data_IF_367913825579
#
_entry.id   IF_367913825579
#
_cell.length_a   1.000
_cell.length_b   1.000
_cell.length_c   1.000
_cell.angle_alpha   90.00
_cell.angle_beta   90.00
_cell.angle_gamma   90.00
#
_symmetry.space_group_name_H-M   'P 1'
#
loop_
_entity.id
_entity.type
_entity.pdbx_description
1 polymer ?
#
# COMPACT_ATOMS: atom_id res chain seq x y z
N UNK A 1 -15.36 24.05 -11.74
CA UNK A 1 -15.91 24.48 -10.59
C UNK A 1 -17.36 25.23 -11.00
N UNK A 2 -18.76 25.04 -10.45
CA UNK A 2 -19.86 25.56 -10.41
C UNK A 2 -20.45 25.60 -9.06
N UNK A 3 -21.07 26.37 -8.91
CA UNK A 3 -21.21 26.66 -7.18
C UNK A 3 -22.76 27.46 -7.67
N UNK A 4 -24.38 27.08 -7.14
CA UNK A 4 -25.31 27.53 -7.44
C UNK A 4 -26.05 27.23 -6.08
N UNK A 5 -26.10 28.03 -5.12
CA UNK A 5 -27.24 27.75 -4.33
C UNK A 5 -26.31 26.80 -3.10
N UNK A 6 -27.10 25.09 -2.83
CA UNK A 6 -26.37 24.16 -2.60
C UNK A 6 -26.19 23.03 -3.39
N UNK A 7 -25.50 23.73 -4.37
CA UNK A 7 -25.22 22.56 -5.40
C UNK A 7 -24.01 22.90 -5.93
N UNK A 8 -22.95 22.37 -5.55
CA UNK A 8 -21.45 22.65 -6.22
C UNK A 8 -21.24 21.30 -7.17
N UNK A 9 -20.65 21.65 -8.54
CA UNK A 9 -20.17 20.59 -9.67
C UNK A 9 -18.90 21.02 -9.87
N UNK A 10 -18.07 19.74 -9.81
CA UNK A 10 -17.02 20.14 -10.60
C UNK A 10 -17.01 18.83 -11.47
N UNK A 11 -16.15 19.67 -12.66
CA UNK A 11 -16.12 18.80 -13.97
C UNK A 11 -14.23 19.20 -14.56
N UNK A 12 -13.77 17.96 -14.52
CA UNK A 12 -12.54 18.21 -14.87
C UNK A 12 -11.98 16.69 -15.50
N UNK A 13 -10.63 16.08 -15.96
CA UNK A 13 -9.78 15.49 -16.70
C UNK A 13 -8.24 16.12 -16.58
N UNK A 14 -7.53 14.65 -16.97
CA UNK A 14 -6.44 14.75 -16.86
C UNK A 14 -5.46 13.55 -17.84
N UNK A 15 -4.72 13.93 -18.87
CA UNK A 15 -3.92 13.09 -19.69
C UNK A 15 -2.36 13.19 -19.84
N UNK A 16 -1.89 12.06 -19.42
CA UNK A 16 -0.48 11.43 -19.59
C UNK A 16 -0.15 10.51 -20.43
N UNK A 17 1.39 10.86 -21.02
CA UNK A 17 1.96 9.90 -21.80
C UNK A 17 3.02 9.63 -21.34
N UNK A 18 3.51 8.28 -20.79
CA UNK A 18 5.04 8.04 -20.35
C UNK A 18 5.11 7.37 -21.52
N UNK A 19 6.94 7.62 -21.50
CA UNK A 19 7.57 6.60 -22.60
C UNK A 19 8.80 6.83 -22.09
N UNK A 20 9.46 5.08 -21.78
CA UNK A 20 10.58 4.71 -21.25
C UNK A 20 11.40 3.87 -21.40
N UNK A 21 12.22 4.42 -22.02
CA UNK A 21 13.89 2.80 -22.35
C UNK A 21 14.24 1.96 -21.30
N UNK A 22 14.12 1.08 -20.95
CA UNK A 22 14.92 0.11 -20.15
C UNK A 22 16.11 -1.00 -20.53
N UNK A 23 17.18 -0.74 -19.63
CA UNK A 23 18.26 -1.54 -20.46
C UNK A 23 19.55 -1.83 -19.75
N UNK A 24 19.83 -2.95 -19.87
CA UNK A 24 21.27 -3.26 -19.25
C UNK A 24 22.59 -3.43 -19.80
N UNK A 25 23.80 -3.36 -19.03
CA UNK A 25 25.06 -3.43 -19.52
C UNK A 25 25.49 -4.65 -19.04
N UNK A 26 26.39 -5.54 -19.17
CA UNK A 26 27.50 -6.18 -18.79
C UNK A 26 28.66 -5.01 -18.92
N UNK A 27 29.04 -4.63 -17.43
CA UNK A 27 30.38 -3.60 -17.24
C UNK A 27 31.56 -4.44 -17.17
N UNK A 28 31.57 -5.70 -16.49
CA UNK A 28 32.67 -6.39 -15.95
C UNK A 28 32.11 -7.69 -15.30
N UNK A 29 32.74 -9.00 -15.73
CA UNK A 29 33.09 -10.48 -15.80
C UNK A 29 33.94 -10.88 -14.73
N UNK A 30 33.80 -10.90 -13.65
CA UNK A 30 34.76 -11.42 -12.85
C UNK A 30 36.21 -12.55 -12.97
N UNK A 31 35.12 -13.55 -13.85
CA UNK A 31 35.94 -14.69 -14.07
C UNK A 31 36.58 -14.41 -15.56
N UNK A 32 36.34 -13.47 -16.38
CA UNK A 32 36.63 -13.25 -17.46
C UNK A 32 37.10 -12.23 -17.43
N UNK A 33 38.54 -11.69 -17.40
CA UNK A 33 39.07 -10.13 -17.19
C UNK A 33 39.22 -9.93 -18.78
N UNK A 34 38.48 -8.56 -19.46
CA UNK A 34 39.21 -8.35 -20.92
C UNK A 34 37.39 -8.79 -21.66
N UNK A 35 36.71 -9.45 -21.03
CA UNK A 35 34.76 -9.76 -20.97
C UNK A 35 34.28 -8.34 -22.14
N UNK A 36 34.08 -8.13 -23.42
CA UNK A 36 33.13 -7.49 -23.93
C UNK A 36 32.07 -6.14 -23.07
N UNK A 37 32.20 -4.78 -22.94
CA UNK A 37 31.32 -4.60 -22.42
C UNK A 37 30.11 -4.55 -23.59
N UNK A 38 28.84 -5.19 -23.37
CA UNK A 38 27.59 -5.33 -23.98
C UNK A 38 26.35 -4.74 -23.13
N UNK A 39 25.52 -4.58 -23.88
CA UNK A 39 24.72 -4.16 -23.62
C UNK A 39 23.36 -5.79 -23.94
N UNK A 40 23.10 -6.60 -22.89
CA UNK A 40 22.40 -7.36 -23.24
C UNK A 40 20.56 -7.67 -23.09
N UNK A 41 20.44 -6.79 -22.24
CA UNK A 41 18.76 -6.54 -22.72
C UNK A 41 18.41 -5.22 -23.03
N UNK A 42 17.25 -4.87 -23.53
CA UNK A 42 16.87 -3.48 -23.64
C UNK A 42 14.82 -3.89 -24.15
N UNK A 43 14.37 -3.05 -23.50
CA UNK A 43 12.95 -2.77 -24.18
C UNK A 43 12.23 -1.88 -23.54
N UNK A 44 11.40 -1.15 -24.46
CA UNK A 44 10.43 0.17 -24.10
C UNK A 44 9.01 -0.18 -23.48
N UNK A 45 8.26 0.88 -22.71
CA UNK A 45 7.39 0.66 -22.51
C UNK A 45 6.98 2.19 -22.51
N UNK A 46 5.46 2.04 -23.41
CA UNK A 46 5.13 3.62 -23.43
C UNK A 46 3.07 3.40 -22.90
N UNK A 47 3.23 4.49 -22.09
CA UNK A 47 1.58 4.47 -21.33
C UNK A 47 1.06 5.54 -21.77
N UNK A 48 0.15 5.30 -22.36
CA UNK A 48 -0.98 6.45 -22.35
C UNK A 48 -1.86 6.31 -21.08
N UNK A 49 -2.29 7.60 -20.60
CA UNK A 49 -3.46 7.64 -19.17
C UNK A 49 -4.42 8.52 -19.15
N UNK A 50 -5.23 8.13 -19.45
CA UNK A 50 -6.56 10.00 -19.84
C UNK A 50 -8.00 9.16 -18.66
N UNK A 51 -8.16 10.69 -18.30
CA UNK A 51 -9.31 10.62 -16.98
C UNK A 51 -10.33 12.04 -17.69
N UNK A 52 -11.31 11.65 -16.95
CA UNK A 52 -12.37 12.58 -17.22
C UNK A 52 -13.53 12.27 -15.91
N UNK A 53 -14.19 13.19 -15.04
CA UNK A 53 -14.42 13.16 -14.23
C UNK A 53 -15.68 14.07 -13.79
N UNK A 54 -16.79 13.79 -13.14
CA UNK A 54 -17.54 14.71 -12.67
C UNK A 54 -18.06 14.53 -11.05
N UNK A 55 -17.98 15.42 -10.35
CA UNK A 55 -18.46 15.51 -9.33
C UNK A 55 -19.36 16.59 -8.64
N UNK A 56 -20.60 15.84 -7.91
CA UNK A 56 -21.60 17.22 -7.56
C UNK A 56 -21.32 16.65 -5.90
N UNK A 57 -21.78 17.73 -5.41
CA UNK A 57 -21.81 17.79 -3.72
C UNK A 57 -23.59 18.87 -3.66
N UNK A 58 -24.29 17.92 -2.59
CA UNK A 58 -25.72 18.73 -2.97
C UNK A 58 -26.38 18.85 -1.36
N UNK A 59 -25.97 20.08 -0.67
CA UNK A 59 -26.82 20.41 0.36
C UNK A 59 -28.61 20.07 0.72
N UNK A 60 -29.08 18.94 0.35
CA UNK A 60 -30.11 18.46 0.03
C UNK A 60 -31.44 19.32 1.17
N UNK A 61 -30.51 19.40 2.58
CA UNK A 61 -30.91 19.80 3.58
C UNK A 61 -30.39 20.28 4.38
N UNK A 62 -30.85 21.14 5.75
CA UNK A 62 -29.59 21.47 6.51
C UNK A 62 -29.00 20.61 7.56
N UNK A 63 -28.00 20.12 6.89
CA UNK A 63 -26.86 19.65 7.67
C UNK A 63 -26.72 18.33 6.94
N UNK A 64 -27.40 18.08 6.08
CA UNK A 64 -27.86 16.51 5.14
C UNK A 64 -27.09 17.33 3.40
N UNK A 65 -25.86 16.44 3.50
CA UNK A 65 -25.02 16.87 2.11
C UNK A 65 -24.75 15.26 1.57
N UNK A 66 -25.06 15.35 0.11
CA UNK A 66 -25.02 14.32 -0.12
C UNK A 66 -23.99 14.55 -1.44
N UNK A 67 -23.64 13.50 -1.85
CA UNK A 67 -22.36 13.64 -2.86
C UNK A 67 -22.48 12.24 -4.10
N UNK A 68 -21.81 12.55 -5.22
CA UNK A 68 -21.21 11.72 -6.29
C UNK A 68 -19.43 12.30 -7.17
N UNK A 69 -19.19 11.32 -7.12
CA UNK A 69 -18.52 11.59 -7.83
C UNK A 69 -18.14 10.62 -9.01
N UNK A 70 -18.29 10.85 -10.41
CA UNK A 70 -17.59 9.41 -11.57
C UNK A 70 -17.13 9.86 -12.08
N UNK A 71 -16.03 8.81 -12.44
CA UNK A 71 -14.66 8.62 -13.20
C UNK A 71 -14.58 7.86 -13.89
N UNK A 72 -14.67 8.07 -15.30
CA UNK A 72 -14.09 7.27 -16.27
C UNK A 72 -12.68 7.52 -16.72
N UNK A 73 -11.44 6.40 -16.50
CA UNK A 73 -9.78 6.42 -16.94
C UNK A 73 -9.51 5.51 -18.50
N UNK A 74 -9.44 5.76 -19.35
CA UNK A 74 -8.85 4.87 -20.10
C UNK A 74 -6.83 4.79 -19.93
N UNK A 75 -6.35 3.65 -20.23
CA UNK A 75 -5.22 3.32 -20.16
C UNK A 75 -5.14 2.56 -21.70
N UNK A 76 -3.83 2.60 -22.31
CA UNK A 76 -3.11 2.10 -23.34
C UNK A 76 -1.96 1.50 -22.54
N UNK A 77 -1.23 0.61 -22.55
CA UNK A 77 0.09 0.25 -21.71
C UNK A 77 0.51 -0.93 -23.10
N UNK A 78 1.75 -0.57 -23.71
CA UNK A 78 2.47 -1.43 -24.21
C UNK A 78 3.99 -1.66 -23.63
N UNK A 79 4.65 -2.53 -23.88
CA UNK A 79 6.07 -3.00 -23.43
C UNK A 79 6.11 -4.02 -24.35
N UNK A 80 7.22 -3.97 -24.89
CA UNK A 80 8.33 -4.49 -26.25
C UNK A 80 9.12 -4.80 -25.52
N UNK A 81 9.85 -5.56 -26.41
CA UNK A 81 11.46 -6.14 -26.55
C UNK A 81 12.11 -7.18 -25.12
N UNK A 82 13.20 -7.10 -24.88
CA UNK A 82 13.70 -7.77 -24.61
C UNK A 82 13.99 -7.77 -23.27
N UNK A 83 13.48 -8.76 -21.68
CA UNK A 83 13.82 -8.69 -20.29
C UNK A 83 14.98 -8.78 -19.68
N UNK A 84 15.76 -8.90 -18.73
CA UNK A 84 16.38 -9.20 -17.93
C UNK A 84 16.67 -10.86 -17.44
N UNK A 85 14.87 -11.29 -17.14
CA UNK A 85 14.49 -12.30 -16.94
C UNK A 85 15.12 -13.62 -18.04
N UNK A 86 15.69 -14.63 -17.33
CA UNK A 86 16.47 -15.45 -18.53
C UNK A 86 14.94 -17.05 -18.12
N UNK A 87 14.45 -17.26 -19.27
CA UNK A 87 14.09 -18.80 -19.35
C UNK A 87 14.82 -20.25 -19.36
N UNK A 88 14.86 -20.43 -18.27
CA UNK A 88 15.64 -21.62 -18.61
C UNK A 88 14.76 -22.65 -19.74
N UNK A 89 13.93 -22.60 -20.15
CA UNK A 89 13.35 -23.79 -20.73
C UNK A 89 13.67 -23.71 -22.49
N UNK A 90 13.29 -22.62 -22.74
CA UNK A 90 13.54 -21.74 -23.68
C UNK A 90 15.13 -21.39 -24.27
N UNK A 91 16.74 -21.49 -23.37
CA UNK A 91 17.41 -20.62 -22.69
C UNK A 91 17.88 -19.79 -23.14
N UNK A 92 17.27 -18.84 -23.56
CA UNK A 92 17.09 -17.12 -23.99
C UNK A 92 16.05 -15.99 -22.56
N UNK A 93 16.57 -14.73 -22.86
CA UNK A 93 16.09 -14.34 -22.29
C UNK A 93 14.32 -13.92 -22.75
N UNK A 94 13.91 -13.21 -21.90
CA UNK A 94 12.69 -13.08 -21.94
C UNK A 94 12.10 -12.19 -22.78
N UNK A 95 11.47 -12.09 -24.08
CA UNK A 95 10.70 -11.14 -25.09
C UNK A 95 9.47 -10.89 -24.64
N UNK A 96 9.09 -9.47 -24.37
CA UNK A 96 8.20 -8.75 -24.10
C UNK A 96 7.73 -8.25 -25.40
N UNK A 97 6.27 -8.56 -25.86
CA UNK A 97 5.26 -8.11 -26.88
C UNK A 97 3.70 -7.91 -25.77
N UNK A 98 4.02 -6.97 -24.88
CA UNK A 98 2.91 -6.77 -24.24
C UNK A 98 1.82 -5.56 -24.84
N UNK A 99 0.59 -5.79 -24.81
CA UNK A 99 -0.25 -5.00 -25.31
C UNK A 99 -1.90 -5.25 -24.24
N UNK A 100 -1.81 -4.00 -23.38
CA UNK A 100 -2.76 -3.94 -22.65
C UNK A 100 -3.72 -2.57 -23.01
N UNK A 101 -4.98 -2.51 -22.81
CA UNK A 101 -6.07 -1.93 -22.56
C UNK A 101 -7.37 -1.64 -21.62
N UNK A 102 -7.29 -0.49 -20.89
CA UNK A 102 -8.32 -0.68 -19.78
C UNK A 102 -9.23 0.37 -19.64
N UNK A 103 -10.81 0.05 -19.11
CA UNK A 103 -11.88 1.27 -18.92
C UNK A 103 -11.86 0.97 -18.23
N UNK A 104 -11.81 2.12 -17.20
CA UNK A 104 -12.33 1.86 -15.77
C UNK A 104 -13.35 3.03 -15.50
N UNK A 105 -14.05 2.32 -15.05
CA UNK A 105 -15.20 3.45 -14.63
C UNK A 105 -15.32 3.20 -12.97
N UNK A 106 -15.61 4.45 -12.11
CA UNK A 106 -14.85 4.47 -11.08
C UNK A 106 -16.01 5.16 -10.37
N UNK A 107 -16.88 4.87 -10.06
CA UNK A 107 -18.29 5.45 -9.12
C UNK A 107 -17.67 5.99 -7.96
N UNK A 108 -18.19 7.05 -7.32
CA UNK A 108 -18.49 6.88 -6.02
C UNK A 108 -19.27 7.75 -5.25
N UNK A 109 -20.26 7.29 -4.58
CA UNK A 109 -21.20 8.41 -3.75
C UNK A 109 -21.36 7.91 -2.21
N UNK A 110 -21.97 9.26 -1.54
CA UNK A 110 -22.30 8.85 -0.08
C UNK A 110 -22.94 10.06 0.14
N UNK A 111 -23.26 9.61 1.46
CA UNK A 111 -24.30 10.73 2.43
C UNK A 111 -23.76 11.27 3.53
N UNK A 112 -23.64 12.11 4.01
CA UNK A 112 -23.50 12.53 5.31
C UNK A 112 -24.42 13.65 5.93
N UNK A 113 -24.54 13.59 7.23
CA UNK A 113 -25.57 14.27 8.34
C UNK A 113 -24.80 14.84 9.68
N UNK A 114 -25.01 15.90 9.26
CA UNK A 114 -24.30 16.69 10.51
C UNK A 114 -25.94 16.85 11.57
N UNK A 115 -25.88 17.07 12.76
CA UNK A 115 -27.25 16.74 13.78
C UNK A 115 -26.44 17.62 15.01
N UNK A 116 -27.37 18.23 15.92
CA UNK A 116 -26.71 18.92 16.77
C UNK A 116 -25.36 19.62 16.81
N UNK A 117 -25.15 20.15 15.98
CA UNK A 117 -23.98 20.94 15.77
C UNK A 117 -22.44 20.18 15.96
N UNK A 118 -22.48 18.96 16.46
CA UNK A 118 -21.47 18.75 17.08
C UNK A 118 -21.09 17.17 16.36
N UNK A 119 -21.96 16.68 16.19
CA UNK A 119 -22.07 15.11 15.72
C UNK A 119 -22.85 15.15 14.15
N UNK A 120 -21.73 14.20 13.45
CA UNK A 120 -21.74 14.01 12.24
C UNK A 120 -21.95 12.14 12.06
N UNK A 121 -22.53 11.87 11.22
CA UNK A 121 -22.96 10.63 10.86
C UNK A 121 -22.34 10.49 8.92
N UNK A 122 -21.81 9.73 8.29
CA UNK A 122 -22.33 9.14 6.82
C UNK A 122 -21.60 7.52 6.63
N UNK A 123 -22.34 7.77 5.60
CA UNK A 123 -22.25 6.35 4.66
C UNK A 123 -21.63 6.23 3.26
N UNK A 124 -20.56 5.87 2.62
CA UNK A 124 -20.18 5.57 1.94
C UNK A 124 -19.94 4.85 0.34
N UNK A 125 -19.67 4.51 -0.50
CA UNK A 125 -19.79 3.32 -1.40
C UNK A 125 -18.45 4.16 -2.14
N UNK A 126 -17.61 3.64 -3.21
CA UNK A 126 -16.88 3.88 -4.05
C UNK A 126 -16.38 2.15 -5.01
N UNK A 127 -16.53 2.40 -6.32
CA UNK A 127 -15.16 1.56 -7.00
C UNK A 127 -14.09 1.98 -7.16
N UNK A 128 -12.94 0.97 -6.99
CA UNK A 128 -11.66 1.87 -7.46
C UNK A 128 -10.97 0.33 -8.22
N UNK A 129 -10.35 0.85 -9.50
CA UNK A 129 -9.32 -0.48 -10.35
C UNK A 129 -8.65 0.26 -10.81
N UNK A 130 -7.21 -0.53 -10.48
CA UNK A 130 -6.15 -0.55 -10.99
C UNK A 130 -5.86 -1.47 -11.75
N UNK A 131 -4.90 -0.54 -13.05
CA UNK A 131 -3.68 -1.97 -13.90
C UNK A 131 -3.05 -2.14 -13.36
N UNK A 132 -2.34 -3.39 -13.67
CA UNK A 132 -0.69 -3.93 -12.95
C UNK A 132 0.29 -2.85 -13.71
N UNK A 133 1.25 -2.93 -13.01
CA UNK A 133 2.45 -1.75 -12.88
C UNK A 133 3.21 -2.45 -13.89
N UNK A 134 4.43 -1.59 -14.96
CA UNK A 134 5.46 -2.43 -15.65
C UNK A 134 6.13 -3.91 -15.18
N UNK A 135 6.31 -3.64 -14.08
CA UNK A 135 6.91 -4.79 -13.22
C UNK A 135 6.57 -5.97 -13.06
N UNK A 136 4.55 -5.86 -12.83
CA UNK A 136 4.25 -7.12 -12.74
C UNK A 136 3.87 -7.91 -13.95
N UNK A 137 4.41 -7.03 -15.12
CA UNK A 137 4.35 -7.74 -16.41
C UNK A 137 5.98 -8.35 -16.57
N UNK A 138 6.56 -7.75 -16.43
CA UNK A 138 8.00 -8.13 -16.58
C UNK A 138 8.84 -9.36 -15.65
N UNK A 139 7.97 -9.07 -14.22
CA UNK A 139 8.55 -9.79 -13.06
C UNK A 139 7.40 -10.90 -12.78
N UNK A 140 7.04 -12.05 -13.77
CA UNK A 140 5.89 -12.75 -14.43
C UNK A 140 7.35 -14.25 -14.45
N UNK A 141 6.14 -15.26 -13.92
CA UNK A 141 6.84 -16.62 -14.08
C UNK A 141 6.17 -17.12 -15.02
N UNK A 142 6.56 -17.35 -16.22
CA UNK A 142 6.19 -18.21 -17.72
C UNK A 142 5.30 -17.42 -18.13
N UNK A 143 5.18 -16.04 -18.38
CA UNK A 143 4.83 -15.24 -19.31
C UNK A 143 3.12 -15.03 -18.92
N UNK A 144 2.59 -15.52 -17.65
CA UNK A 144 1.78 -15.58 -17.04
C UNK A 144 1.16 -13.57 -16.49
N UNK A 145 0.54 -13.30 -17.53
CA UNK A 145 0.67 -11.80 -17.32
C UNK A 145 -1.21 -11.45 -16.12
N UNK A 146 -0.60 -10.80 -15.25
CA UNK A 146 -1.47 -10.19 -14.02
C UNK A 146 -2.64 -9.36 -15.22
N UNK A 147 -4.10 -9.42 -14.44
CA UNK A 147 -4.92 -8.63 -14.97
C UNK A 147 -5.39 -7.24 -13.63
N UNK A 148 -6.03 -6.56 -14.11
CA UNK A 148 -6.24 -5.09 -13.24
C UNK A 148 -7.43 -5.71 -12.16
N UNK A 149 -6.93 -5.46 -10.93
CA UNK A 149 -7.77 -5.18 -9.86
C UNK A 149 -9.01 -4.48 -9.85
N UNK A 150 -10.09 -4.90 -8.78
CA UNK A 150 -11.28 -4.21 -8.27
C UNK A 150 -11.45 -3.87 -7.38
N UNK A 151 -11.76 -3.16 -6.55
CA UNK A 151 -11.53 -2.59 -5.34
C UNK A 151 -13.45 -2.09 -5.36
N UNK A 152 -13.89 -3.03 -4.57
CA UNK A 152 -15.37 -2.17 -3.79
C UNK A 152 -15.32 -2.17 -2.24
N UNK A 153 -15.31 -0.50 -1.72
CA UNK A 153 -15.56 -0.06 -0.55
C UNK A 153 -16.48 0.65 0.19
N UNK A 154 -16.76 0.26 1.21
CA UNK A 154 -18.07 0.41 2.33
C UNK A 154 -17.62 1.04 3.24
N UNK A 155 -17.97 2.59 3.29
CA UNK A 155 -17.80 2.99 4.84
C UNK A 155 -18.87 3.31 5.18
N UNK A 156 -18.72 3.55 6.60
CA UNK A 156 -20.05 3.87 7.55
C UNK A 156 -19.44 4.51 9.10
N UNK A 157 -19.57 5.98 9.53
CA UNK A 157 -18.66 6.30 10.26
C UNK A 157 -19.52 7.60 10.54
N UNK A 158 -18.86 7.67 12.60
CA UNK A 158 -19.57 8.86 12.94
C UNK A 158 -18.33 9.59 14.34
N UNK A 159 -18.47 10.91 13.86
CA UNK A 159 -17.51 11.76 14.33
C UNK A 159 -18.36 12.97 15.18
N UNK A 160 -17.34 13.35 16.56
CA UNK A 160 -17.89 14.10 17.27
C UNK A 160 -16.84 15.09 17.44
N UNK A 161 -17.43 16.45 17.53
CA UNK A 161 -16.46 17.32 17.50
C UNK A 161 -16.72 18.97 18.66
N UNK A 162 -15.93 19.27 19.66
CA UNK A 162 -16.13 20.12 20.33
C UNK A 162 -15.02 21.24 20.84
N UNK A 163 -15.02 21.92 21.42
CA UNK A 163 -14.26 23.01 21.38
C UNK A 163 -12.85 22.47 22.19
N UNK A 164 -12.85 21.50 22.97
CA UNK A 164 -11.84 20.50 23.32
C UNK A 164 -11.80 19.01 22.91
N UNK A 165 -12.48 18.16 22.64
CA UNK A 165 -12.59 16.85 22.37
C UNK A 165 -13.12 16.94 21.34
N UNK A 166 -12.25 16.02 19.91
CA UNK A 166 -13.14 15.21 19.26
C UNK A 166 -12.55 13.60 19.15
N UNK A 167 -13.58 13.02 18.39
CA UNK A 167 -13.57 11.33 18.77
C UNK A 167 -14.70 11.17 17.08
N UNK A 168 -13.58 9.75 16.85
CA UNK A 168 -14.46 9.41 15.23
C UNK A 168 -14.31 7.83 15.50
N UNK A 169 -15.19 7.16 15.06
CA UNK A 169 -15.50 5.96 14.12
C UNK A 169 -16.01 5.65 13.15
N UNK A 170 -15.04 4.83 12.38
CA UNK A 170 -15.33 4.82 11.02
C UNK A 170 -14.55 3.01 10.83
N UNK A 171 -16.27 2.23 10.20
CA UNK A 171 -15.89 1.40 9.79
C UNK A 171 -16.08 0.67 8.32
N UNK A 172 -15.31 0.18 7.95
CA UNK A 172 -14.84 -0.42 6.78
C UNK A 172 -15.03 -1.48 6.20
N UNK A 173 -15.47 -1.97 5.10
CA UNK A 173 -15.66 -3.19 4.36
C UNK A 173 -15.09 -2.88 2.94
N UNK A 174 -13.58 -3.70 2.76
CA UNK A 174 -13.00 -3.69 1.41
C UNK A 174 -12.97 -4.81 0.75
N UNK A 175 -14.06 -5.12 -0.19
CA UNK A 175 -14.10 -6.29 -1.08
C UNK A 175 -13.06 -6.17 -2.49
N UNK A 176 -12.15 -7.19 -2.64
CA UNK A 176 -10.79 -6.90 -3.97
C UNK A 176 -11.46 -8.28 -4.38
N UNK A 177 -11.49 -7.89 -5.88
CA UNK A 177 -11.33 -8.94 -7.03
C UNK A 177 -10.36 -8.79 -7.69
N UNK A 178 -9.87 -9.89 -8.22
CA UNK A 178 -8.29 -10.37 -9.19
C UNK A 178 -7.33 -9.11 -8.25
N UNK A 179 -7.26 -9.19 -7.32
CA UNK A 179 -6.42 -8.22 -5.98
C UNK A 179 -4.99 -8.88 -6.78
N UNK A 180 -4.00 -8.18 -6.88
CA UNK A 180 -2.25 -7.93 -7.30
C UNK A 180 -1.89 -8.25 -6.38
N UNK A 181 -1.47 -9.17 -5.63
CA UNK A 181 -0.62 -9.45 -4.15
C UNK A 181 0.86 -9.85 -4.70
N UNK A 182 1.83 -9.56 -3.84
CA UNK A 182 3.27 -10.49 -3.40
C UNK A 182 3.04 -11.53 -2.88
N UNK A 183 3.67 -12.70 -4.00
CA UNK A 183 3.59 -13.71 -3.57
C UNK A 183 4.86 -14.70 -2.19
N UNK A 184 5.97 -13.50 -2.27
CA UNK A 184 6.84 -14.08 -1.42
C UNK A 184 7.69 -14.33 -1.77
N UNK A 185 7.95 -14.59 -3.25
CA UNK A 185 8.47 -15.43 -3.91
C UNK A 185 9.10 -14.20 -4.58
N UNK A 186 10.52 -14.28 -4.99
CA UNK A 186 11.65 -13.36 -5.75
C UNK A 186 12.20 -14.08 -7.77
N UNK A 187 11.66 -13.53 -8.18
CA UNK A 187 12.36 -13.77 -9.79
C UNK A 187 13.99 -13.95 -9.46
N UNK A 188 14.22 -14.10 -10.84
CA UNK A 188 16.00 -14.75 -10.93
C UNK A 188 16.88 -13.25 -10.78
N UNK A 189 16.13 -12.17 -10.63
CA UNK A 189 17.19 -10.95 -10.47
C UNK A 189 16.49 -10.74 -9.01
N UNK A 190 15.55 -11.34 -8.31
CA UNK A 190 15.50 -10.77 -7.04
C UNK A 190 14.31 -9.69 -6.83
N UNK A 191 13.37 -9.41 -7.72
CA UNK A 191 12.24 -8.90 -7.60
C UNK A 191 11.27 -9.39 -7.46
N UNK A 192 10.15 -9.14 -6.23
CA UNK A 192 9.02 -9.38 -5.72
C UNK A 192 8.31 -10.01 -6.91
N UNK A 193 7.45 -11.14 -7.20
CA UNK A 193 6.63 -11.42 -8.04
C UNK A 193 5.17 -11.30 -7.28
N UNK A 194 4.40 -10.80 -8.13
CA UNK A 194 3.12 -10.66 -7.98
C UNK A 194 1.92 -11.55 -8.52
N UNK A 195 1.00 -11.86 -7.69
CA UNK A 195 0.21 -12.79 -8.45
C UNK A 195 -1.24 -12.08 -8.33
N UNK A 196 -2.43 -12.18 -9.04
CA UNK A 196 -4.10 -12.30 -9.04
C UNK A 196 -4.37 -13.18 -8.05
N UNK A 197 -5.30 -12.81 -6.76
CA UNK A 197 -6.09 -13.67 -6.41
C UNK A 197 -7.69 -13.23 -6.37
N UNK A 198 -8.43 -14.09 -6.70
CA UNK A 198 -9.90 -14.10 -6.92
C UNK A 198 -10.72 -13.13 -5.89
N UNK A 199 -10.85 -13.01 -5.12
CA UNK A 199 -10.90 -12.76 -4.12
C UNK A 199 -10.40 -13.23 -2.64
N UNK A 200 -10.73 -11.34 -2.10
CA UNK A 200 -9.34 -10.94 -0.81
C UNK A 200 -10.82 -10.05 -0.15
N UNK A 201 -10.52 -10.02 0.85
CA UNK A 201 -10.90 -8.53 1.42
C UNK A 201 -10.68 -7.90 2.89
N UNK A 202 -10.52 -6.24 3.18
CA UNK A 202 -10.43 -5.93 4.36
C UNK A 202 -11.55 -5.38 4.60
N UNK A 203 -11.69 -5.62 6.14
CA UNK A 203 -12.45 -4.98 7.12
C UNK A 203 -12.24 -4.54 8.53
N UNK A 204 -12.37 -3.61 9.24
CA UNK A 204 -11.96 -3.30 10.21
C UNK A 204 -12.61 -1.96 10.63
N UNK A 205 -12.12 -1.67 11.94
CA UNK A 205 -12.90 -0.34 12.28
C UNK A 205 -11.52 0.38 12.66
N UNK A 206 -11.82 1.77 12.62
CA UNK A 206 -10.64 3.08 12.82
C UNK A 206 -11.50 3.82 14.01
N UNK A 207 -10.41 3.78 14.70
CA UNK A 207 -10.94 4.77 15.59
C UNK A 207 -9.76 6.12 15.99
N UNK A 208 -10.32 7.52 16.29
CA UNK A 208 -9.54 8.35 16.34
C UNK A 208 -10.24 9.26 17.72
N UNK A 209 -8.92 9.99 18.31
CA UNK A 209 -9.75 10.58 19.25
C UNK A 209 -8.69 12.20 19.63
N UNK A 210 -9.05 12.78 20.25
CA UNK A 210 -8.15 14.22 19.90
C UNK A 210 -8.71 14.77 21.15
N UNK A 211 -8.03 15.53 22.06
CA UNK A 211 -8.28 15.95 23.17
C UNK A 211 -7.31 17.42 23.91
N UNK A 212 -8.07 18.15 24.00
CA UNK A 212 -6.93 19.77 24.20
C UNK A 212 -7.19 19.62 25.91
N UNK A 213 -6.33 19.37 26.69
CA UNK A 213 -6.48 19.48 28.00
C UNK A 213 -6.15 20.65 28.41
N UNK A 214 -5.38 21.21 28.32
CA UNK A 214 -4.89 22.94 28.55
C UNK A 214 -4.46 23.18 27.43
N UNK A 215 -4.22 24.81 27.26
CA UNK A 215 -4.25 25.80 26.22
C UNK A 215 -2.80 25.30 25.84
N UNK A 216 -2.22 24.79 26.67
CA UNK A 216 -0.42 24.38 26.58
C UNK A 216 -0.59 22.87 26.43
N UNK A 217 -0.93 21.84 26.45
CA UNK A 217 -1.35 20.29 26.23
C UNK A 217 -2.57 19.49 25.63
N UNK A 218 -2.68 19.04 24.16
CA UNK A 218 -2.93 18.10 24.10
C UNK A 218 -2.49 16.96 23.65
N UNK A 219 -3.22 15.99 23.35
CA UNK A 219 -3.53 14.73 23.69
C UNK A 219 -3.99 13.77 22.10
N UNK A 220 -3.89 13.34 20.98
CA UNK A 220 -3.95 12.22 20.60
C UNK A 220 -3.30 11.06 20.22
N UNK A 221 -4.83 10.10 20.32
CA UNK A 221 -5.12 9.10 19.69
C UNK A 221 -5.82 8.01 18.47
N UNK A 222 -5.06 7.23 17.92
CA UNK A 222 -5.99 6.73 16.94
C UNK A 222 -5.57 5.25 16.74
N UNK A 223 -6.41 4.06 16.66
CA UNK A 223 -6.25 2.66 16.28
C UNK A 223 -6.82 2.24 14.97
N UNK A 224 -6.39 1.56 14.68
CA UNK A 224 -6.83 0.05 13.49
C UNK A 224 -7.01 -1.18 14.14
N UNK A 225 -8.14 -1.63 14.27
CA UNK A 225 -8.61 -3.11 14.27
C UNK A 225 -9.18 -3.86 12.39
N UNK A 226 -7.86 -4.51 12.68
CA UNK A 226 -8.36 -5.19 10.80
C UNK A 226 -8.57 -6.51 10.84
N UNK A 227 -9.58 -6.92 10.05
CA UNK A 227 -9.02 -8.40 8.92
C UNK A 227 -8.86 -8.10 7.83
N UNK A 228 -7.74 -8.51 7.38
CA UNK A 228 -7.04 -8.81 5.69
C UNK A 228 -7.04 -10.10 5.68
N UNK A 229 -8.13 -10.82 4.41
CA UNK A 229 -8.21 -12.13 4.64
C UNK A 229 -7.96 -12.30 2.89
N UNK A 230 -7.21 -12.97 2.05
CA UNK A 230 -7.71 -14.19 1.19
C UNK A 230 -8.39 -15.11 1.46
N UNK A 231 -9.92 -15.58 0.59
CA UNK A 231 -10.36 -16.62 0.57
C UNK A 231 -9.90 -17.85 -0.68
N UNK A 232 -10.21 -18.44 -0.52
CA UNK A 232 -9.57 -20.48 -1.36
C UNK A 232 -8.05 -19.64 -1.68
N UNK A 233 -7.06 -19.57 -0.73
CA UNK A 233 -6.14 -19.33 -1.01
C UNK A 233 -5.40 -20.60 -1.40
N UNK A 234 -4.19 -20.83 -2.61
CA UNK A 234 -3.45 -21.85 -2.35
C UNK A 234 -2.33 -21.02 -2.43
N UNK A 235 -1.10 -21.80 -1.51
CA UNK A 235 0.32 -21.52 -1.72
C UNK A 235 1.00 -22.39 -2.55
N UNK A 236 1.82 -22.00 -3.61
CA UNK A 236 2.65 -22.85 -4.16
C UNK A 236 3.74 -23.16 -3.88
N UNK A 237 4.36 -23.95 -3.17
CA UNK A 237 5.95 -24.19 -2.71
C UNK A 237 7.09 -25.08 -3.66
N UNK A 238 7.92 -24.30 -4.35
CA UNK A 238 8.98 -25.27 -4.83
C UNK A 238 9.50 -26.77 -3.77
N UNK A 239 9.26 -27.53 -4.80
CA UNK A 239 9.73 -28.90 -4.33
C UNK A 239 11.02 -29.51 -4.96
N UNK A 240 11.73 -30.08 -4.04
CA UNK A 240 13.18 -30.80 -4.03
C UNK A 240 13.61 -32.19 -3.99
N UNK A 241 14.14 -32.86 -4.46
CA UNK A 241 14.35 -34.16 -3.78
C UNK A 241 15.50 -33.82 -2.56
N UNK A 242 16.03 -34.97 -1.75
CA UNK A 242 16.99 -35.20 -1.33
C UNK A 242 18.25 -34.33 -1.68
N UNK A 243 18.48 -34.25 -2.78
CA UNK A 243 20.05 -34.00 -3.85
C UNK A 243 19.80 -32.13 -4.01
N UNK A 244 18.69 -31.62 -4.18
CA UNK A 244 18.60 -30.52 -4.42
C UNK A 244 17.99 -30.58 -5.54
N UNK A 245 18.09 -31.46 -6.16
CA UNK A 245 16.85 -31.44 -7.58
C UNK A 245 15.75 -30.69 -7.68
N UNK A 246 15.43 -30.23 -8.60
CA UNK A 246 13.76 -29.31 -8.41
C UNK A 246 13.10 -30.34 -9.05
N UNK A 247 11.96 -30.80 -8.36
CA UNK A 247 10.68 -31.97 -8.86
C UNK A 247 9.65 -31.17 -9.26
N UNK A 248 9.46 -29.61 -8.89
CA UNK A 248 8.54 -28.37 -9.15
C UNK A 248 7.82 -27.84 -8.27
N UNK A 249 6.66 -27.85 -8.60
CA UNK A 249 6.12 -26.71 -7.25
C UNK A 249 4.75 -27.81 -6.94
N UNK A 250 4.71 -27.83 -5.56
CA UNK A 250 3.73 -28.42 -4.77
C UNK A 250 2.44 -27.44 -4.29
N UNK A 251 1.25 -27.64 -4.79
CA UNK A 251 0.22 -26.95 -4.08
C UNK A 251 -0.47 -27.41 -3.17
N UNK A 252 -0.06 -26.00 -1.89
CA UNK A 252 -1.11 -26.28 -0.79
C UNK A 252 -2.73 -25.52 -0.62
N UNK A 253 -3.61 -26.49 -0.82
CA UNK A 253 -4.96 -25.40 -0.32
C UNK A 253 -4.78 -25.31 1.24
N UNK A 254 -4.64 -23.71 1.60
CA UNK A 254 -4.94 -22.99 3.12
C UNK A 254 -6.43 -22.70 3.27
N UNK A 255 -6.94 -22.64 2.58
CA UNK A 255 -8.87 -22.05 2.60
C UNK A 255 -8.51 -21.21 2.84
N UNK A 256 -9.05 -20.23 3.75
CA UNK A 256 -9.02 -18.73 4.39
C UNK A 256 -7.98 -18.15 5.32
N UNK A 257 -6.61 -17.41 3.67
CA UNK A 257 -5.76 -17.30 4.62
C UNK A 257 -5.36 -15.35 5.32
N UNK A 258 -4.27 -15.07 5.02
CA UNK A 258 -4.02 -13.91 5.50
C UNK A 258 -3.32 -12.63 4.34
N UNK A 259 -3.56 -11.46 4.39
CA UNK A 259 -2.46 -10.56 2.90
C UNK A 259 -1.39 -10.36 3.93
N UNK A 260 -0.38 -10.30 3.25
CA UNK A 260 1.01 -10.34 3.38
C UNK A 260 1.23 -8.93 3.80
N UNK A 261 2.10 -8.42 4.70
CA UNK A 261 2.14 -7.24 5.04
C UNK A 261 0.45 -5.84 5.56
N UNK A 262 0.39 -6.98 6.52
CA UNK A 262 -1.18 -6.43 6.62
C UNK A 262 -1.45 -6.56 8.10
N UNK A 263 -0.97 -5.99 9.05
CA UNK A 263 -0.88 -6.02 10.50
C UNK A 263 -2.73 -5.85 10.87
N UNK A 264 -3.08 -6.58 12.16
CA UNK A 264 -4.45 -6.83 12.36
C UNK A 264 -4.73 -5.20 13.59
N UNK A 265 -3.57 -5.02 14.31
CA UNK A 265 -3.70 -3.67 14.78
C UNK A 265 -2.74 -2.76 14.42
N UNK A 266 -3.03 -1.54 14.48
CA UNK A 266 -2.16 -0.36 14.38
C UNK A 266 -2.02 0.49 15.36
N UNK A 267 -1.93 1.39 15.81
CA UNK A 267 -2.09 2.23 17.01
C UNK A 267 -0.94 3.01 17.27
N UNK A 268 -1.21 4.32 17.48
CA UNK A 268 -0.41 5.47 17.65
C UNK A 268 -1.23 6.81 18.98
N UNK A 269 -0.20 7.64 19.49
CA UNK A 269 -0.45 8.21 20.96
C UNK A 269 0.24 9.19 20.11
N UNK A 270 0.01 10.17 20.45
CA UNK A 270 0.11 11.82 20.25
C UNK A 270 0.40 12.75 21.28
N UNK A 271 1.62 13.28 22.02
CA UNK A 271 1.52 14.11 23.18
C UNK A 271 2.31 15.39 22.68
N UNK A 272 1.30 16.40 23.14
CA UNK A 272 1.85 17.71 22.41
C UNK A 272 1.34 18.64 23.36
N UNK A 273 3.09 19.20 23.67
CA UNK A 273 3.47 20.29 24.70
C UNK A 273 3.69 21.46 24.13
N UNK A 274 3.11 22.98 24.10
CA UNK A 274 3.36 24.14 24.15
C UNK A 274 3.63 24.72 24.87
N UNK A 275 4.86 25.60 25.26
CA UNK A 275 4.31 26.82 26.43
C UNK A 275 6.06 27.51 25.98
N UNK A 276 5.16 29.25 26.20
CA UNK A 276 6.55 30.35 26.27
C UNK A 276 7.60 29.74 24.85
N UNK A 277 7.12 29.45 23.64
CA UNK A 277 7.74 29.82 22.61
C UNK A 277 8.74 28.05 22.88
N UNK A 278 8.68 26.95 23.52
CA UNK A 278 9.03 25.80 23.51
C UNK A 278 7.81 24.84 23.34
N UNK A 279 8.20 23.77 22.42
CA UNK A 279 7.46 22.90 21.82
C UNK A 279 8.38 21.20 22.37
N UNK A 280 7.24 20.17 22.34
CA UNK A 280 7.48 19.21 23.03
C UNK A 280 6.94 17.68 22.25
N UNK A 281 6.88 17.11 21.08
CA UNK A 281 5.94 16.51 20.61
C UNK A 281 6.35 14.87 20.66
N UNK A 282 5.86 14.26 21.75
CA UNK A 282 6.12 12.89 21.88
C UNK A 282 5.01 11.83 20.63
N UNK A 283 5.98 11.44 19.71
CA UNK A 283 4.62 10.37 19.08
C UNK A 283 5.25 8.66 19.13
N UNK A 284 4.31 8.34 19.90
CA UNK A 284 4.35 6.58 20.15
C UNK A 284 3.65 6.09 18.75
N UNK A 285 4.13 4.52 18.37
CA UNK A 285 3.28 3.90 17.03
C UNK A 285 3.82 2.66 17.89
N UNK A 286 2.68 2.21 17.37
CA UNK A 286 2.63 0.64 17.41
C UNK A 286 2.21 -0.34 16.41
N UNK A 287 2.38 -1.22 15.88
CA UNK A 287 2.39 -1.99 14.89
C UNK A 287 2.48 -3.45 15.23
N UNK A 288 1.47 -4.14 14.96
CA UNK A 288 1.35 -5.57 15.03
C UNK A 288 1.77 -6.40 13.99
N UNK A 289 1.88 -7.97 14.39
CA UNK A 289 2.67 -9.14 13.98
C UNK A 289 2.19 -8.66 12.53
N UNK A 290 3.44 -9.08 11.07
CA UNK A 290 2.80 -8.98 10.02
C UNK A 290 3.68 -10.42 9.60
N UNK A 291 3.04 -10.93 8.31
CA UNK A 291 3.49 -11.93 7.73
C UNK A 291 4.16 -11.59 6.23
N UNK A 292 5.40 -12.01 6.04
CA UNK A 292 6.01 -11.76 4.56
C UNK A 292 5.33 -12.61 3.53
N UNK A 293 4.40 -13.41 3.40
CA UNK A 293 3.75 -14.34 2.74
C UNK A 293 2.07 -14.49 2.68
N UNK A 294 1.63 -14.91 1.79
CA UNK A 294 0.27 -14.98 2.32
C UNK A 294 -0.42 -16.32 3.21
N UNK A 295 0.89 -17.37 3.42
CA UNK A 295 0.62 -18.28 3.97
C UNK A 295 0.79 -18.74 5.15
N UNK A 296 0.55 -17.18 5.62
CA UNK A 296 -0.16 -17.25 7.53
C UNK A 296 0.76 -17.85 8.20
N UNK A 297 2.67 -18.03 7.67
CA UNK A 297 3.28 -18.98 8.45
C UNK A 297 4.59 -18.08 9.91
N UNK A 298 4.12 -18.63 10.88
CA UNK A 298 4.37 -17.74 11.98
C UNK A 298 6.45 -17.62 11.89
N UNK A 299 7.28 -18.38 11.45
CA UNK A 299 8.44 -18.56 10.67
C UNK A 299 8.73 -17.53 9.61
N UNK A 300 7.66 -17.10 8.84
CA UNK A 300 7.98 -15.94 7.68
C UNK A 300 7.50 -14.97 8.03
N UNK A 301 7.54 -13.88 9.88
CA UNK A 301 6.71 -13.08 9.95
C UNK A 301 7.74 -12.09 10.85
N UNK A 302 7.42 -10.59 11.08
CA UNK A 302 7.56 -9.70 11.39
C UNK A 302 7.44 -8.91 13.02
N UNK A 303 7.41 -9.34 14.08
CA UNK A 303 7.18 -9.65 15.40
C UNK A 303 6.29 -7.70 15.62
N UNK A 304 5.89 -7.68 16.43
CA UNK A 304 4.95 -6.49 16.35
C UNK A 304 5.86 -5.58 17.26
N UNK A 305 5.97 -4.59 17.50
CA UNK A 305 6.78 -3.10 17.82
C UNK A 305 6.04 -2.21 17.98
N UNK A 306 6.81 -1.44 18.98
CA UNK A 306 6.54 -0.31 19.70
C UNK A 306 7.71 0.89 19.97
N UNK A 307 7.52 1.78 18.51
CA UNK A 307 8.57 3.07 18.91
C UNK A 307 8.30 4.41 19.19
N UNK A 308 8.99 5.17 19.74
CA UNK A 308 8.57 6.54 20.29
C UNK A 308 9.42 7.25 19.92
N UNK A 309 9.26 8.71 19.26
CA UNK A 309 10.17 9.68 18.66
C UNK A 309 10.03 11.11 19.41
N UNK A 310 10.38 11.44 19.82
CA UNK A 310 10.72 12.86 20.34
C UNK A 310 11.39 14.08 19.60
N UNK A 311 10.21 15.08 19.25
CA UNK A 311 10.68 16.53 19.03
C UNK A 311 10.56 17.56 19.62
N UNK A 312 11.93 18.01 19.74
CA UNK A 312 11.69 19.51 20.75
C UNK A 312 11.70 20.78 19.88
N UNK A 313 11.18 21.22 20.20
CA UNK A 313 11.23 23.14 19.37
C UNK A 313 11.64 24.26 20.43
N UNK A 314 12.61 25.25 19.92
CA UNK A 314 12.35 26.35 20.79
C UNK A 314 12.40 27.39 20.11
N UNK A 315 11.09 28.44 20.19
CA UNK A 315 11.68 29.38 19.02
C UNK A 315 11.70 30.82 19.92
N UNK A 316 12.91 31.40 19.61
CA UNK A 316 13.01 33.01 20.48
C UNK A 316 12.61 33.55 19.09
N UNK A 317 12.13 34.99 19.79
CA UNK A 317 11.42 36.05 19.36
C UNK A 317 13.09 36.80 19.18
N UNK A 318 13.40 36.84 17.88
CA UNK A 318 14.61 38.38 17.53
C UNK A 318 13.94 40.06 16.80
N UNK A 319 13.95 40.85 17.80
CA UNK A 319 13.32 42.32 17.38
C UNK A 319 13.86 42.56 15.83
N UNK A 320 14.96 42.78 15.10
CA UNK A 320 15.69 42.97 14.32
C UNK A 320 15.18 41.69 13.10
N UNK A 321 15.30 40.50 13.38
CA UNK A 321 15.55 39.30 12.38
C UNK A 321 14.03 38.26 12.25
N UNK A 322 12.91 38.85 13.25
CA UNK A 322 11.74 38.09 13.40
C UNK A 322 11.99 36.68 14.46
N UNK A 323 11.97 35.93 13.90
CA UNK A 323 11.89 34.46 14.99
C UNK A 323 12.91 33.62 14.53
N UNK A 324 13.67 32.89 15.64
CA UNK A 324 14.80 31.93 15.06
C UNK A 324 14.32 30.40 15.98
N UNK A 325 13.99 29.39 15.02
CA UNK A 325 13.08 28.47 15.32
C UNK A 325 14.92 27.14 15.52
N UNK A 326 14.51 26.89 16.87
CA UNK A 326 15.78 25.72 17.09
C UNK A 326 14.74 24.03 17.31
N UNK A 327 15.25 22.88 16.52
CA UNK A 327 15.03 22.05 16.74
C UNK A 327 15.64 20.47 16.86
N UNK A 328 15.10 19.70 17.40
CA UNK A 328 16.38 18.41 17.92
C UNK A 328 15.22 17.26 17.67
N UNK A 329 15.27 16.35 16.92
CA UNK A 329 14.38 15.38 16.70
C UNK A 329 15.12 13.98 17.02
N UNK A 330 14.44 12.89 17.91
CA UNK A 330 15.13 12.09 18.54
C UNK A 330 14.20 10.81 17.84
N UNK A 331 14.82 9.85 17.07
CA UNK A 331 13.86 9.18 16.55
C UNK A 331 14.17 7.63 17.67
N UNK A 332 13.27 7.17 18.02
CA UNK A 332 13.37 5.53 19.04
C UNK A 332 13.82 6.33 19.99
N UNK A 333 13.38 6.49 20.75
CA UNK A 333 13.62 7.26 22.19
C UNK A 333 14.12 6.17 23.20
N UNK A 334 13.30 5.29 23.27
CA UNK A 334 13.81 4.44 23.86
C UNK A 334 14.62 2.61 23.20
N UNK A 335 15.43 2.83 22.31
CA UNK A 335 16.16 2.15 21.33
C UNK A 335 15.69 0.62 21.18
N UNK A 336 14.14 0.62 21.04
CA UNK A 336 13.25 -0.68 20.70
C UNK A 336 14.06 -1.19 19.49
N UNK A 337 14.36 -2.36 19.63
CA UNK A 337 15.06 -3.13 18.75
C UNK A 337 13.75 -3.94 17.77
N UNK A 338 13.45 -3.34 16.47
CA UNK A 338 12.82 -4.34 15.51
C UNK A 338 13.11 -4.36 14.41
N UNK A 339 12.34 -4.85 13.72
CA UNK A 339 12.45 -5.00 12.11
C UNK A 339 11.46 -4.59 11.39
N UNK A 340 11.16 -3.55 10.19
CA UNK A 340 10.39 -3.49 9.93
C UNK A 340 9.93 -3.72 8.41
N UNK A 341 10.86 -4.31 7.88
CA UNK A 341 10.81 -5.34 6.68
C UNK A 341 11.55 -6.54 6.79
N UNK A 342 11.05 -7.51 5.73
CA UNK A 342 11.85 -8.55 5.71
C UNK A 342 11.75 -10.10 4.57
N UNK A 343 11.57 -10.45 3.84
CA UNK A 343 11.60 -11.17 2.99
C UNK A 343 11.49 -12.79 3.22
N UNK A 344 10.63 -13.87 3.08
CA UNK A 344 11.11 -14.88 2.81
C UNK A 344 10.01 -15.97 1.77
N UNK A 345 10.88 -17.13 2.52
CA UNK A 345 10.35 -18.32 1.73
C UNK A 345 10.24 -19.79 1.92
N UNK A 346 8.91 -20.68 1.41
CA UNK A 346 9.50 -21.90 1.78
C UNK A 346 9.71 -22.80 0.71
N UNK A 347 10.01 -24.25 0.93
CA UNK A 347 10.74 -25.02 0.02
C UNK A 347 10.64 -26.28 0.56
N UNK A 348 10.41 -27.57 -0.46
CA UNK A 348 10.13 -28.76 0.32
C UNK A 348 11.36 -29.89 -0.39
N UNK A 349 12.07 -29.73 0.70
CA UNK A 349 13.05 -30.67 0.62
C UNK A 349 13.45 -32.10 1.23
N UNK A 350 13.04 -33.21 0.34
CA UNK A 350 13.27 -34.39 0.46
C UNK A 350 11.74 -34.84 1.19
N UNK A 351 11.02 -34.05 0.88
CA UNK A 351 9.60 -34.14 1.56
C UNK A 351 9.48 -33.04 2.81
N UNK A 352 10.22 -32.50 3.49
CA UNK A 352 10.60 -31.63 4.59
C UNK A 352 10.13 -30.64 4.36
N UNK A 353 9.06 -29.67 4.53
CA UNK A 353 9.07 -28.12 4.72
C UNK A 353 10.13 -27.52 5.17
N UNK A 354 11.03 -26.53 4.28
CA UNK A 354 12.21 -25.55 5.04
C UNK A 354 11.40 -23.89 4.50
N UNK A 355 11.72 -23.24 6.02
CA UNK A 355 11.55 -21.96 5.87
C UNK A 355 12.84 -21.17 5.82
N UNK A 356 12.72 -20.18 4.69
CA UNK A 356 13.80 -19.24 5.22
C UNK A 356 13.65 -17.68 5.42
N UNK A 357 13.93 -16.92 6.21
CA UNK A 357 13.13 -15.71 6.63
C UNK A 357 14.23 -14.90 6.77
N UNK A 358 14.53 -13.72 6.07
CA UNK A 358 15.43 -12.45 6.13
C UNK A 358 14.83 -11.38 6.67
N UNK A 359 15.77 -10.74 7.66
CA UNK A 359 14.91 -9.26 8.40
C UNK A 359 16.29 -8.43 7.85
N UNK A 360 15.26 -7.21 7.57
CA UNK A 360 15.85 -5.92 7.57
C UNK A 360 15.48 -4.91 8.70
N UNK A 361 16.09 -4.01 9.50
CA UNK A 361 16.27 -3.56 10.62
C UNK A 361 15.98 -1.92 9.89
#
# INVERSE_FOLDING_TARGET
NYTRGRVQLALGGAGNVYDGGHWGNVMSVVDAPGFPRHEYYRNASTKYDANVFAKINWEAARGLNLYADLQYRFIRHNITGTNDNFNSTTSALQELDIHRTYHFFNPKAGVNYTFARNHKVYVSFAVAQKEPTRSNFTDTKNGEYPTSERLYDWEFGYLFHNDRFEAGVNFYYMSYKDQLVATGELSDTGQELSRNIPDSYRRGIELSASLNIARWFSLGANATLSQNRIENYTEYVSEYDADWNYLGEKELYLGTSTLSYSPSVIAGVLLDFHVKGFSALLHTQYVGKQYFTNGRNDALSLDDYCVTNLNLGYELAASKIGSVRFGVQINNLFNTEYCNNGYGYSSIVGGVREDSAFYFP
#
